data_IF_629944540562
#
_entry.id   IF_629944540562
#
_cell.length_a   1.000
_cell.length_b   1.000
_cell.length_c   1.000
_cell.angle_alpha   90.00
_cell.angle_beta   90.00
_cell.angle_gamma   90.00
#
_symmetry.space_group_name_H-M   'P 1'
#
loop_
_entity.id
_entity.type
_entity.pdbx_description
1 polymer ?
#
# COMPACT_ATOMS: atom_id res chain seq x y z
N UNK A 1 14.34 25.12 -19.09
CA UNK A 1 15.58 25.32 -19.10
C UNK A 1 16.07 23.94 -18.83
N UNK A 2 16.56 23.11 -19.57
CA UNK A 2 17.22 21.76 -19.11
C UNK A 2 18.09 21.68 -18.33
N UNK A 3 18.19 20.54 -17.03
CA UNK A 3 19.13 20.19 -16.41
C UNK A 3 19.82 19.16 -16.85
N UNK A 4 21.31 19.37 -17.11
CA UNK A 4 21.94 18.49 -17.79
C UNK A 4 22.36 17.19 -16.10
N UNK A 5 22.24 16.08 -16.82
CA UNK A 5 22.76 15.37 -15.14
C UNK A 5 23.79 14.15 -15.68
N UNK A 6 24.72 14.41 -15.08
CA UNK A 6 26.39 13.50 -15.66
C UNK A 6 26.80 12.16 -15.29
N UNK A 7 25.83 11.85 -14.20
CA UNK A 7 26.11 10.84 -12.85
C UNK A 7 24.74 10.18 -12.28
N UNK A 8 24.78 8.93 -12.42
CA UNK A 8 23.94 8.39 -11.76
C UNK A 8 24.44 6.96 -10.58
N UNK A 9 23.34 6.48 -10.13
CA UNK A 9 23.76 5.63 -9.09
C UNK A 9 23.29 4.99 -8.36
N UNK A 10 23.09 3.58 -8.19
CA UNK A 10 22.02 2.47 -7.25
C UNK A 10 20.32 2.88 -7.98
N UNK A 11 20.68 2.46 -9.68
CA UNK A 11 19.64 2.00 -10.03
C UNK A 11 19.11 0.69 -9.68
N UNK A 12 17.38 0.60 -9.53
CA UNK A 12 17.15 -0.34 -9.64
C UNK A 12 15.74 -0.76 -10.59
N UNK A 13 15.77 -1.88 -11.23
CA UNK A 13 14.41 -1.60 -11.63
C UNK A 13 13.02 -2.08 -11.16
N UNK A 14 11.84 -1.03 -11.08
CA UNK A 14 10.99 -1.42 -10.31
C UNK A 14 9.64 -2.42 -10.99
N UNK A 15 9.69 -2.56 -12.31
CA UNK A 15 8.90 -2.97 -13.00
C UNK A 15 9.29 -4.16 -14.14
N UNK A 16 8.78 -5.32 -14.68
CA UNK A 16 9.31 -6.62 -15.32
C UNK A 16 9.66 -5.56 -16.65
N UNK A 17 9.16 -4.62 -17.27
CA UNK A 17 9.07 -3.79 -18.31
C UNK A 17 10.56 -3.03 -18.56
N UNK A 18 11.16 -2.34 -17.52
CA UNK A 18 12.09 -2.04 -17.09
C UNK A 18 11.90 -0.12 -17.59
N UNK A 19 10.42 -0.28 -17.19
CA UNK A 19 10.39 1.35 -17.62
C UNK A 19 9.99 2.01 -16.71
N UNK A 20 10.19 1.74 -15.20
CA UNK A 20 10.32 2.60 -14.15
C UNK A 20 11.36 2.10 -13.68
N UNK A 21 12.29 2.87 -13.53
CA UNK A 21 13.75 2.46 -12.98
C UNK A 21 13.79 3.55 -11.52
N UNK A 22 14.00 3.15 -10.10
CA UNK A 22 14.16 4.34 -9.22
C UNK A 22 16.00 3.98 -9.14
N UNK A 23 16.42 5.47 -9.17
CA UNK A 23 18.06 5.71 -9.35
C UNK A 23 17.95 7.18 -8.15
N UNK A 24 19.60 7.37 -8.35
CA UNK A 24 20.12 8.57 -7.61
C UNK A 24 20.81 9.18 -8.68
N UNK A 25 20.32 10.62 -8.64
CA UNK A 25 21.41 11.22 -9.66
C UNK A 25 22.20 12.34 -9.28
N UNK A 26 22.98 12.50 -9.97
CA UNK A 26 23.86 13.84 -8.87
C UNK A 26 23.30 15.03 -9.92
N UNK A 27 22.23 15.82 -9.08
CA UNK A 27 21.77 17.16 -9.38
C UNK A 27 22.59 18.55 -9.14
N UNK A 28 22.70 19.10 -10.25
CA UNK A 28 24.22 20.20 -10.00
C UNK A 28 23.95 21.19 -8.92
N UNK A 29 22.45 21.60 -8.57
CA UNK A 29 22.28 22.26 -7.31
C UNK A 29 22.30 21.56 -6.33
N UNK A 30 21.78 20.14 -6.28
CA UNK A 30 21.35 19.64 -5.10
C UNK A 30 22.55 18.72 -4.60
N UNK A 31 22.99 17.94 -5.45
CA UNK A 31 24.04 16.72 -5.24
C UNK A 31 22.95 15.71 -5.68
N UNK A 32 23.47 14.61 -4.84
CA UNK A 32 22.97 13.68 -5.12
C UNK A 32 21.18 13.30 -4.65
N UNK A 33 20.33 13.18 -5.25
CA UNK A 33 18.57 13.02 -5.06
C UNK A 33 18.39 11.91 -5.65
N UNK A 34 17.09 11.09 -5.19
CA UNK A 34 16.68 10.15 -5.77
C UNK A 34 15.45 11.04 -6.54
N UNK A 35 15.48 9.70 -7.93
CA UNK A 35 15.13 10.08 -9.04
C UNK A 35 14.41 9.27 -9.69
N UNK A 36 12.76 9.31 -9.69
CA UNK A 36 11.83 7.76 -10.16
C UNK A 36 12.11 8.42 -12.03
N UNK A 37 13.30 7.81 -12.75
CA UNK A 37 12.45 8.05 -13.92
C UNK A 37 11.44 6.48 -14.69
N UNK A 38 10.82 7.27 -15.15
CA UNK A 38 9.55 6.42 -16.15
C UNK A 38 9.12 7.35 -17.18
N UNK A 39 8.40 6.59 -18.34
CA UNK A 39 7.67 6.56 -19.49
C UNK A 39 6.81 7.53 -19.68
N UNK A 40 6.54 7.78 -18.14
CA UNK A 40 5.14 8.38 -18.36
C UNK A 40 4.84 10.25 -17.87
N UNK A 41 6.76 10.69 -17.55
CA UNK A 41 7.00 11.95 -17.22
C UNK A 41 6.73 12.68 -18.40
N UNK A 42 6.05 14.11 -17.43
CA UNK A 42 5.40 15.35 -18.26
C UNK A 42 6.42 16.60 -18.18
N UNK A 43 7.40 16.27 -16.86
CA UNK A 43 8.11 17.35 -16.51
C UNK A 43 9.89 16.68 -17.78
N UNK A 44 9.86 17.79 -18.46
CA UNK A 44 11.09 17.98 -19.33
C UNK A 44 12.20 18.47 -18.30
N UNK A 45 12.12 19.25 -17.15
CA UNK A 45 13.47 19.71 -16.79
C UNK A 45 14.82 18.90 -17.23
N UNK A 46 14.92 17.59 -16.43
CA UNK A 46 15.47 16.66 -16.73
C UNK A 46 14.88 15.69 -17.64
N UNK A 47 15.84 15.15 -18.98
CA UNK A 47 15.82 14.50 -19.91
C UNK A 47 16.22 13.05 -19.83
N UNK A 48 15.02 12.49 -19.73
CA UNK A 48 14.88 10.56 -19.24
C UNK A 48 15.79 10.11 -20.44
N UNK A 49 16.15 10.56 -21.29
CA UNK A 49 16.50 9.59 -22.14
C UNK A 49 18.04 9.56 -22.12
N UNK A 50 18.81 10.71 -21.73
CA UNK A 50 19.83 11.45 -21.02
C UNK A 50 19.86 10.41 -19.59
N UNK A 51 19.20 10.36 -18.65
CA UNK A 51 19.80 9.17 -17.49
C UNK A 51 19.58 7.93 -17.53
N UNK A 52 18.76 7.82 -18.87
CA UNK A 52 18.47 6.08 -19.09
C UNK A 52 20.20 5.76 -19.79
N UNK A 53 20.61 6.76 -20.59
CA UNK A 53 21.76 6.33 -21.31
C UNK A 53 23.14 6.74 -20.52
N UNK A 54 23.07 7.16 -18.91
CA UNK A 54 24.07 7.15 -18.25
C UNK A 54 23.50 5.80 -17.58
N UNK A 55 22.10 5.40 -16.74
CA UNK A 55 22.43 3.78 -16.69
C UNK A 55 22.42 2.97 -17.48
N UNK A 56 22.35 2.67 -18.50
CA UNK A 56 22.79 1.85 -19.13
C UNK A 56 21.74 0.51 -18.98
N UNK A 57 23.14 -0.96 -18.44
CA UNK A 57 22.76 -1.71 -18.30
C UNK A 57 22.71 -2.30 -16.76
N UNK A 58 23.61 -1.01 -16.21
CA UNK A 58 23.85 -1.13 -15.02
C UNK A 58 22.73 -0.77 -13.92
N UNK A 59 21.87 -1.65 -13.53
CA UNK A 59 20.45 -1.61 -12.21
C UNK A 59 20.42 -3.04 -12.00
N UNK A 60 19.93 -2.84 -10.71
CA UNK A 60 19.24 -3.88 -10.04
C UNK A 60 17.82 -4.78 -10.94
N UNK A 61 18.12 -5.43 -11.30
CA UNK A 61 16.91 -6.18 -12.00
C UNK A 61 15.79 -6.20 -11.07
N UNK A 62 14.54 -6.25 -11.73
CA UNK A 62 13.36 -6.41 -11.08
C UNK A 62 13.03 -7.71 -10.38
N UNK A 63 12.66 -7.89 -9.42
CA UNK A 63 12.23 -9.19 -8.98
C UNK A 63 10.62 -8.78 -8.47
N UNK A 64 9.84 -9.89 -9.16
CA UNK A 64 8.82 -10.13 -8.97
C UNK A 64 8.12 -10.43 -7.39
N UNK A 65 7.18 -9.73 -6.24
CA UNK A 65 6.93 -10.51 -5.01
C UNK A 65 6.26 -11.69 -5.39
N UNK A 66 6.83 -12.36 -4.29
CA UNK A 66 6.30 -14.07 -4.11
C UNK A 66 5.16 -13.77 -3.63
N UNK A 67 4.11 -15.27 -4.23
CA UNK A 67 2.69 -15.53 -3.63
C UNK A 67 2.76 -15.07 -2.38
N UNK A 68 3.46 -15.45 -1.70
CA UNK A 68 4.15 -15.63 0.09
C UNK A 68 3.84 -13.73 0.26
N UNK A 69 4.24 -12.93 -0.45
CA UNK A 69 4.52 -11.37 0.01
C UNK A 69 3.51 -10.75 -0.72
N UNK A 70 2.87 -11.09 -1.49
CA UNK A 70 1.54 -10.57 -1.81
C UNK A 70 -0.13 -10.90 -0.68
N UNK A 71 0.03 -12.63 -0.79
CA UNK A 71 -1.10 -13.16 0.66
C UNK A 71 -0.34 -12.45 2.07
N UNK A 72 0.69 -11.82 2.64
CA UNK A 72 0.88 -11.24 3.72
C UNK A 72 0.78 -9.80 3.23
N UNK A 73 0.61 -9.30 2.23
CA UNK A 73 0.53 -7.62 2.38
C UNK A 73 -1.17 -7.58 2.56
N UNK A 74 -1.85 -8.54 1.84
CA UNK A 74 -3.39 -8.59 1.72
C UNK A 74 -3.94 -8.72 2.95
N UNK A 75 -3.07 -9.69 4.23
CA UNK A 75 -3.91 -10.16 5.23
C UNK A 75 -3.52 -8.93 5.94
N UNK A 76 -2.46 -7.92 5.92
CA UNK A 76 -1.72 -6.97 6.86
C UNK A 76 -3.40 -5.79 6.53
N UNK A 77 -3.25 -5.32 4.90
CA UNK A 77 -4.58 -4.77 4.44
C UNK A 77 -6.04 -5.19 5.18
N UNK A 78 -6.36 -6.10 5.25
CA UNK A 78 -7.45 -7.08 5.84
C UNK A 78 -7.62 -6.47 7.43
N UNK A 79 -6.53 -7.08 7.95
CA UNK A 79 -6.41 -6.77 9.86
C UNK A 79 -6.72 -4.87 9.87
N UNK A 80 -6.20 -4.31 8.66
CA UNK A 80 -6.13 -2.94 9.03
C UNK A 80 -7.73 -2.14 8.82
N UNK A 81 -8.12 -2.58 7.66
CA UNK A 81 -9.74 -2.56 7.41
C UNK A 81 -11.02 -2.96 8.47
N UNK A 82 -10.15 -4.65 9.10
CA UNK A 82 -11.48 -4.80 10.31
C UNK A 82 -11.60 -4.03 11.46
N UNK A 83 -9.57 -3.34 11.99
CA UNK A 83 -9.79 -2.82 13.08
C UNK A 83 -10.35 -1.29 12.69
N UNK A 84 -10.52 -0.78 11.61
CA UNK A 84 -11.24 0.71 11.18
C UNK A 84 -12.18 0.21 11.46
N UNK A 85 -12.80 -0.80 10.92
CA UNK A 85 -14.34 -0.82 11.34
C UNK A 85 -15.11 -0.88 12.77
N UNK A 86 -14.29 -1.49 13.41
CA UNK A 86 -14.28 -1.67 14.99
C UNK A 86 -13.95 -0.34 15.54
N UNK A 87 -13.02 0.35 15.28
CA UNK A 87 -12.87 1.67 15.63
C UNK A 87 -13.75 2.53 15.28
N UNK A 88 -14.25 2.69 14.12
CA UNK A 88 -15.60 3.74 13.99
C UNK A 88 -16.88 3.39 13.67
N UNK A 89 -16.98 2.26 13.79
CA UNK A 89 -18.39 1.80 13.49
C UNK A 89 -19.11 1.13 14.94
N UNK A 90 -18.26 0.12 15.88
CA UNK A 90 -18.23 -0.97 16.73
C UNK A 90 -17.69 0.25 17.75
N UNK A 91 -17.07 0.72 18.28
CA UNK A 91 -16.43 0.70 19.18
C UNK A 91 -17.29 1.99 20.28
N UNK A 92 -17.59 3.00 18.94
CA UNK A 92 -18.48 4.35 19.13
C UNK A 92 -19.64 3.75 19.84
N UNK A 93 -20.02 2.86 19.69
CA UNK A 93 -21.66 2.29 20.03
C UNK A 93 -21.42 1.52 21.21
N UNK A 94 -21.14 0.32 21.28
CA UNK A 94 -20.45 -0.45 22.15
C UNK A 94 -19.88 -0.01 23.67
N UNK A 95 -19.02 1.00 23.59
CA UNK A 95 -18.21 1.86 24.71
C UNK A 95 -18.93 3.24 25.14
N UNK A 96 -20.32 3.41 24.40
CA UNK A 96 -21.37 4.77 25.11
C UNK A 96 -22.34 4.04 25.60
N UNK A 97 -22.48 3.70 27.20
CA UNK A 97 -23.33 3.67 28.06
C UNK A 97 -24.84 4.13 27.64
N UNK A 98 -24.91 4.91 27.14
CA UNK A 98 -26.36 5.91 27.21
C UNK A 98 -27.14 4.97 25.31
N UNK A 99 -26.03 5.30 24.38
CA UNK A 99 -26.38 4.57 23.48
C UNK A 99 -26.71 3.09 22.90
N UNK A 100 -25.43 2.75 23.87
CA UNK A 100 -26.00 1.11 24.46
C UNK A 100 -27.67 0.88 24.90
N UNK A 101 -27.57 2.10 26.02
CA UNK A 101 -29.11 1.37 26.49
C UNK A 101 -30.54 1.68 25.79
N UNK A 102 -30.02 2.42 25.11
CA UNK A 102 -31.23 2.95 24.01
C UNK A 102 -31.76 1.73 22.87
N UNK A 103 -30.49 0.50 22.95
CA UNK A 103 -30.70 -0.56 21.88
C UNK A 103 -31.40 -1.68 22.92
N UNK A 104 -32.32 -2.24 21.76
CA UNK A 104 -32.70 -3.45 22.25
C UNK A 104 -32.34 -4.67 22.99
N UNK A 105 -32.24 -5.51 23.51
CA UNK A 105 -32.00 -6.99 23.83
C UNK A 105 -31.02 -7.33 22.82
N UNK A 106 -32.08 -7.72 21.59
CA UNK A 106 -31.73 -8.06 20.06
C UNK A 106 -31.18 -7.42 19.64
N UNK A 107 -31.10 -6.23 19.65
CA UNK A 107 -30.03 -5.00 18.74
C UNK A 107 -28.19 -5.34 19.62
N UNK A 108 -28.48 -5.39 20.93
CA UNK A 108 -27.62 -5.58 22.02
C UNK A 108 -26.79 -6.83 21.34
N UNK A 109 -27.50 -8.17 21.03
CA UNK A 109 -27.39 -9.24 20.78
C UNK A 109 -26.40 -9.44 19.21
N UNK A 110 -26.99 -8.66 18.68
CA UNK A 110 -26.70 -8.53 17.22
C UNK A 110 -25.36 -7.71 17.08
N UNK A 111 -25.21 -6.92 17.90
CA UNK A 111 -24.32 -5.90 17.34
C UNK A 111 -22.49 -7.10 18.35
N UNK A 112 -22.85 -7.50 19.33
CA UNK A 112 -21.66 -8.34 19.97
C UNK A 112 -21.79 -8.80 18.84
N UNK A 113 -22.87 -9.79 18.38
CA UNK A 113 -22.42 -11.27 17.20
C UNK A 113 -21.26 -10.37 15.94
N UNK A 114 -21.91 -9.15 15.76
CA UNK A 114 -21.24 -8.75 14.63
C UNK A 114 -19.67 -8.23 15.21
N UNK A 115 -19.55 -7.75 16.41
CA UNK A 115 -18.23 -7.23 16.93
C UNK A 115 -17.38 -8.95 16.77
N UNK A 116 -17.89 -9.67 16.92
CA UNK A 116 -17.21 -11.22 17.38
C UNK A 116 -17.03 -11.84 16.07
N UNK A 117 -17.55 -11.48 14.89
CA UNK A 117 -17.96 -12.05 13.74
C UNK A 117 -16.61 -10.90 12.96
N UNK A 118 -16.37 -10.27 13.07
CA UNK A 118 -15.12 -9.05 12.58
C UNK A 118 -13.77 -9.64 12.96
N UNK A 119 -13.61 -9.68 14.49
CA UNK A 119 -12.73 -10.49 15.12
C UNK A 119 -12.05 -11.88 14.50
N UNK A 120 -12.96 -12.48 13.95
CA UNK A 120 -13.24 -13.94 13.49
C UNK A 120 -12.68 -14.21 11.84
N UNK A 121 -12.25 -13.03 11.44
CA UNK A 121 -12.22 -12.91 9.87
C UNK A 121 -10.82 -13.28 9.62
N UNK A 122 -9.77 -12.78 10.71
CA UNK A 122 -8.45 -13.50 9.78
C UNK A 122 -8.57 -14.99 10.56
N UNK A 123 -9.54 -15.86 11.08
CA UNK A 123 -9.58 -17.70 11.06
C UNK A 123 -10.20 -17.82 10.15
N UNK A 124 -11.18 -17.21 8.97
CA UNK A 124 -11.60 -17.53 7.82
C UNK A 124 -11.05 -18.46 6.92
N UNK A 125 -10.89 -19.89 6.36
CA UNK A 125 -10.23 -20.69 5.49
C UNK A 125 -10.15 -19.99 4.29
N UNK A 126 -10.50 -19.16 4.10
CA UNK A 126 -9.75 -18.53 3.11
C UNK A 126 -9.35 -17.37 3.11
N UNK A 127 -8.90 -16.77 4.29
CA UNK A 127 -7.74 -15.56 4.56
C UNK A 127 -6.77 -15.95 4.05
N UNK A 128 -6.11 -15.08 3.75
CA UNK A 128 -6.65 -13.70 3.37
C UNK A 128 -7.26 -13.45 2.44
N UNK A 129 -7.01 -13.91 1.02
CA UNK A 129 -7.70 -13.84 0.09
C UNK A 129 -8.84 -13.96 -0.29
N UNK A 130 -9.97 -14.36 0.24
CA UNK A 130 -10.93 -15.27 -0.05
C UNK A 130 -11.93 -14.71 1.53
N UNK A 131 -12.25 -13.94 1.39
CA UNK A 131 -13.07 -13.59 3.01
C UNK A 131 -14.22 -13.25 2.78
N UNK A 132 -15.13 -13.51 3.98
CA UNK A 132 -16.98 -12.61 4.17
C UNK A 132 -16.87 -12.09 4.87
N UNK A 133 -17.10 -10.46 4.39
CA UNK A 133 -17.34 -9.60 6.10
C UNK A 133 -18.37 -9.72 6.36
N UNK A 134 -18.68 -9.76 7.84
CA UNK A 134 -19.72 -9.63 8.06
C UNK A 134 -20.84 -8.76 7.73
N UNK A 135 -22.52 -9.00 8.24
CA UNK A 135 -23.09 -7.80 7.97
C UNK A 135 -23.61 -6.86 9.04
N UNK A 136 -23.67 -5.67 9.12
CA UNK A 136 -23.69 -4.87 10.11
C UNK A 136 -25.24 -4.72 10.45
N UNK A 137 -25.59 -4.90 11.89
CA UNK A 137 -26.67 -5.10 12.55
C UNK A 137 -27.62 -3.87 11.99
#
# INVERSE_FOLDING_TARGET
MSITITEVRNAASMNAANTSIDVEINHPDYGWIPYLLTDFDEDTTIDNAEVMALIGTDFTAYVAPTQAELDAATATQVRHERDNILVTVVDPLVSNPLRWADLTADQQTAWCQYRTDLLAVPQQAGFPTNITWPTKP
#
